data_IF_567134182286
#
_entry.id   IF_567134182286
#
_cell.length_a   1.000
_cell.length_b   1.000
_cell.length_c   1.000
_cell.angle_alpha   90.00
_cell.angle_beta   90.00
_cell.angle_gamma   90.00
#
_symmetry.space_group_name_H-M   'P 1'
#
loop_
_entity.id
_entity.type
_entity.pdbx_description
1 polymer ?
#
# COMPACT_ATOMS: atom_id res chain seq x y z
N UNK A 1 -4.76 25.40 6.86
CA UNK A 1 -4.85 23.84 6.98
C UNK A 1 -5.57 23.05 5.35
N UNK A 2 -5.03 22.19 4.53
CA UNK A 2 -5.18 21.72 3.27
C UNK A 2 -6.34 22.02 3.04
N UNK A 3 -7.28 22.08 1.66
CA UNK A 3 -8.44 21.99 1.28
C UNK A 3 -8.39 20.74 0.10
N UNK A 4 -7.86 19.74 -0.40
CA UNK A 4 -7.79 19.01 -0.86
C UNK A 4 -6.59 18.18 -1.02
N UNK A 5 -6.58 17.21 -0.56
CA UNK A 5 -5.44 16.14 -0.29
C UNK A 5 -5.43 14.73 -1.29
N UNK A 6 -4.49 14.25 -1.81
CA UNK A 6 -4.57 13.03 -2.38
C UNK A 6 -4.35 11.85 -1.55
N UNK A 7 -4.58 10.75 -1.30
CA UNK A 7 -4.33 10.00 -0.26
C UNK A 7 -4.11 8.49 -1.04
N UNK A 8 -2.74 7.80 -0.60
CA UNK A 8 -2.58 6.34 -1.05
C UNK A 8 -3.51 5.52 -0.19
N UNK A 9 -4.36 4.94 -1.46
CA UNK A 9 -5.59 4.08 -0.79
C UNK A 9 -5.45 2.61 -1.62
N UNK A 10 -5.42 1.84 -0.39
CA UNK A 10 -5.15 -0.11 -1.39
C UNK A 10 -6.12 -0.57 -1.43
N UNK A 11 -7.62 0.36 -0.75
CA UNK A 11 -8.85 -0.41 -0.82
C UNK A 11 -9.21 -1.17 0.57
N UNK A 12 -8.11 -1.58 1.26
CA UNK A 12 -8.42 -1.61 2.54
C UNK A 12 -9.27 -0.73 4.21
N UNK A 13 -9.35 -1.46 5.02
CA UNK A 13 -10.24 -0.99 6.16
C UNK A 13 -9.64 0.46 6.59
N UNK A 14 -8.23 0.44 6.68
CA UNK A 14 -7.59 1.71 7.37
C UNK A 14 -7.56 2.74 6.58
N UNK A 15 -7.49 2.19 5.04
CA UNK A 15 -7.60 3.54 4.02
C UNK A 15 -8.95 4.15 3.58
N UNK A 16 -9.65 2.86 3.91
CA UNK A 16 -11.16 3.43 3.44
C UNK A 16 -11.52 4.30 4.68
N UNK A 17 -11.56 4.18 5.82
CA UNK A 17 -12.12 5.02 6.79
C UNK A 17 -10.78 6.33 6.96
N UNK A 18 -10.06 6.08 6.60
CA UNK A 18 -8.91 7.54 6.74
C UNK A 18 -9.69 8.64 5.43
N UNK A 19 -10.29 7.91 4.48
CA UNK A 19 -11.11 8.92 3.58
C UNK A 19 -12.12 9.72 4.32
N UNK A 20 -12.83 9.10 4.81
CA UNK A 20 -14.34 9.24 5.55
C UNK A 20 -13.20 10.20 6.83
N UNK A 21 -12.72 9.71 7.17
CA UNK A 21 -12.47 10.57 8.83
C UNK A 21 -11.72 12.14 8.49
N UNK A 22 -10.98 12.34 7.63
CA UNK A 22 -10.28 13.21 6.85
C UNK A 22 -11.33 13.89 6.48
N UNK A 23 -12.42 13.85 5.70
CA UNK A 23 -13.77 14.73 5.95
C UNK A 23 -14.33 14.77 6.74
N UNK A 24 -14.68 14.58 7.63
CA UNK A 24 -15.36 14.43 8.86
C UNK A 24 -14.18 15.74 9.96
N UNK A 25 -13.12 15.05 10.34
CA UNK A 25 -12.36 16.33 11.31
C UNK A 25 -11.74 17.12 10.88
N UNK A 26 -11.35 17.26 9.78
CA UNK A 26 -10.29 17.88 8.96
C UNK A 26 -11.35 18.88 7.99
N UNK A 27 -12.20 18.47 7.66
CA UNK A 27 -13.32 19.00 6.67
C UNK A 27 -12.99 19.40 4.86
N UNK A 28 -12.07 18.27 4.90
CA UNK A 28 -11.18 18.37 3.52
C UNK A 28 -11.79 17.55 1.76
N UNK A 29 -11.77 17.92 1.25
CA UNK A 29 -12.30 17.14 -0.12
C UNK A 29 -10.83 15.86 -0.47
N UNK A 30 -11.04 14.94 -0.67
CA UNK A 30 -10.26 13.88 -0.43
C UNK A 30 -10.56 13.08 -2.19
N UNK A 31 -9.32 12.86 -2.61
CA UNK A 31 -9.00 12.27 -3.66
C UNK A 31 -8.04 10.86 -3.46
N UNK A 32 -8.55 9.83 -3.99
CA UNK A 32 -7.79 9.00 -3.73
C UNK A 32 -6.83 8.61 -5.33
N UNK A 33 -5.57 7.77 -4.67
CA UNK A 33 -4.77 6.88 -5.80
C UNK A 33 -4.41 5.84 -5.31
N UNK A 34 -5.11 4.82 -6.07
CA UNK A 34 -4.50 3.34 -6.16
C UNK A 34 -3.31 2.87 -6.95
N UNK A 35 -2.53 2.67 -6.63
CA UNK A 35 -1.05 2.44 -8.21
C UNK A 35 -1.53 0.33 -7.78
N UNK A 36 -1.60 0.10 -9.02
CA UNK A 36 -1.35 -1.07 -9.63
C UNK A 36 0.40 -1.03 -9.82
N UNK A 37 1.24 -2.24 -9.17
CA UNK A 37 1.85 -2.65 -8.83
C UNK A 37 2.82 -3.88 -8.79
N UNK A 38 1.29 -4.59 -9.72
CA UNK A 38 2.02 -5.99 -9.93
C UNK A 38 1.04 -6.90 -9.11
N UNK A 39 0.15 -6.55 -8.35
CA UNK A 39 -0.61 -7.45 -7.39
C UNK A 39 -1.42 -8.21 -7.63
N UNK A 40 -1.45 -9.54 -7.50
CA UNK A 40 -2.68 -10.39 -8.02
C UNK A 40 -4.45 -10.08 -8.04
N UNK A 41 -5.48 -10.33 -8.67
CA UNK A 41 -6.48 -10.45 -8.25
C UNK A 41 -6.95 -9.47 -8.02
N UNK A 42 -6.74 -8.29 -8.51
CA UNK A 42 -7.36 -6.71 -7.74
C UNK A 42 -8.33 -6.19 -8.47
N UNK A 43 -9.32 -6.28 -8.30
CA UNK A 43 -10.75 -5.32 -8.69
C UNK A 43 -10.65 -4.24 -8.48
N UNK A 44 -10.22 -3.27 -9.45
CA UNK A 44 -10.03 -1.72 -9.66
C UNK A 44 -11.45 -1.47 -9.46
N UNK A 45 -12.16 -1.41 -9.68
CA UNK A 45 -13.44 -1.08 -10.54
C UNK A 45 -14.06 -0.97 -8.93
N UNK A 46 -13.87 -1.58 -7.70
CA UNK A 46 -14.38 -2.44 -6.66
C UNK A 46 -13.73 -1.55 -5.75
N UNK A 47 -12.17 -1.17 -5.59
CA UNK A 47 -11.57 -0.34 -5.00
C UNK A 47 -12.43 1.58 -5.51
N UNK A 48 -11.81 1.86 -6.64
CA UNK A 48 -12.65 2.96 -6.92
C UNK A 48 -13.76 3.52 -6.59
N UNK A 49 -14.96 2.49 -6.52
CA UNK A 49 -16.14 2.47 -5.61
C UNK A 49 -16.25 2.85 -4.49
N UNK A 50 -15.26 1.60 -3.51
CA UNK A 50 -15.66 1.79 -2.25
C UNK A 50 -14.94 3.53 -1.79
N UNK A 51 -13.76 4.00 -2.61
CA UNK A 51 -13.54 5.02 -2.47
C UNK A 51 -14.13 6.32 -2.32
N UNK A 52 -14.97 6.50 -3.65
CA UNK A 52 -16.50 6.99 -3.81
C UNK A 52 -17.34 6.52 -3.03
N UNK A 53 -17.51 5.56 -2.50
CA UNK A 53 -18.59 5.26 -0.98
C UNK A 53 -18.42 5.78 0.47
N UNK A 54 -17.50 6.10 0.42
CA UNK A 54 -16.53 6.05 1.82
C UNK A 54 -16.19 7.92 1.26
N UNK A 55 -16.28 8.78 0.60
CA UNK A 55 -16.69 10.07 0.08
C UNK A 55 -15.78 10.87 -0.44
N UNK A 56 -14.98 10.04 -1.15
CA UNK A 56 -13.71 10.11 -2.00
C UNK A 56 -14.66 11.68 -3.24
N UNK A 57 -13.69 12.33 -3.31
CA UNK A 57 -14.26 13.24 -4.67
C UNK A 57 -14.14 12.41 -6.26
N UNK A 58 -13.02 12.23 -5.94
CA UNK A 58 -12.30 11.20 -7.24
C UNK A 58 -11.67 10.22 -6.78
N UNK A 59 -11.75 9.13 -7.50
CA UNK A 59 -10.82 7.89 -7.16
C UNK A 59 -9.69 7.90 -9.07
N UNK A 60 -8.63 7.65 -8.24
CA UNK A 60 -7.52 6.93 -9.98
C UNK A 60 -7.20 5.61 -9.31
N UNK A 61 -6.89 4.91 -10.70
CA UNK A 61 -6.12 3.92 -10.33
C UNK A 61 -4.66 4.30 -11.51
N UNK A 62 -3.35 4.26 -11.06
CA UNK A 62 -2.23 4.62 -11.28
C UNK A 62 -1.69 3.22 -12.06
N UNK A 63 -1.66 2.27 -13.74
CA UNK A 63 -1.28 1.41 -13.82
C UNK A 63 0.63 1.79 -13.36
N UNK A 64 1.72 0.92 -13.08
CA UNK A 64 2.65 1.44 -12.47
C UNK A 64 3.67 0.64 -12.61
N UNK A 65 2.85 -0.92 -13.11
CA UNK A 65 3.87 -2.17 -13.33
C UNK A 65 4.92 -2.20 -14.01
N UNK A 66 5.03 -1.50 -15.60
CA UNK A 66 6.17 -1.22 -16.32
C UNK A 66 7.06 -0.10 -15.73
N UNK A 67 7.30 0.71 -15.17
CA UNK A 67 8.00 2.12 -14.18
C UNK A 67 8.38 1.05 -13.04
N UNK A 68 7.65 0.20 -12.02
CA UNK A 68 8.05 -0.11 -10.81
C UNK A 68 9.41 -1.31 -11.93
N UNK A 69 9.12 -2.48 -12.65
CA UNK A 69 9.97 -2.78 -12.93
C UNK A 69 11.10 -2.34 -13.25
N UNK A 70 11.21 -1.67 -14.04
CA UNK A 70 12.61 -1.55 -15.03
C UNK A 70 13.25 0.19 -14.11
N UNK A 71 12.24 0.82 -13.49
CA UNK A 71 13.46 2.11 -12.61
C UNK A 71 13.83 1.65 -11.07
N UNK A 72 12.93 0.56 -10.74
CA UNK A 72 13.09 0.39 -9.48
C UNK A 72 13.29 -0.92 -9.39
N UNK A 73 12.69 -2.44 -9.76
CA UNK A 73 13.15 -4.05 -9.40
C UNK A 73 14.16 -3.83 -10.60
N UNK A 74 14.70 -3.77 -11.65
CA UNK A 74 16.12 -4.39 -11.96
C UNK A 74 16.95 -3.15 -11.52
N UNK A 75 17.28 -2.28 -11.20
CA UNK A 75 18.36 -1.47 -10.41
C UNK A 75 18.78 -2.50 -9.24
N UNK A 76 17.75 -2.57 -8.70
CA UNK A 76 17.53 -3.39 -7.23
C UNK A 76 18.51 -4.67 -7.71
N UNK A 77 17.74 -5.63 -8.79
CA UNK A 77 18.58 -6.87 -8.87
C UNK A 77 20.04 -6.45 -9.41
N UNK A 78 20.26 -5.70 -9.97
CA UNK A 78 21.71 -5.37 -10.74
C UNK A 78 22.55 -5.15 -9.44
N UNK A 79 22.18 -4.36 -8.38
CA UNK A 79 22.52 -4.22 -7.25
C UNK A 79 22.89 -4.85 -6.30
N UNK A 80 22.57 -5.91 -6.33
CA UNK A 80 22.15 -7.29 -5.56
C UNK A 80 21.80 -6.89 -4.17
N UNK A 81 21.15 -6.08 -3.95
CA UNK A 81 20.76 -5.28 -3.00
C UNK A 81 19.88 -5.97 -1.98
N UNK A 82 19.83 -6.31 -0.78
CA UNK A 82 19.42 -6.91 0.37
C UNK A 82 19.20 -6.04 1.71
N UNK A 83 18.45 -5.88 2.38
CA UNK A 83 18.35 -5.45 3.50
C UNK A 83 19.03 -6.50 4.65
N UNK A 84 20.41 -5.73 5.18
CA UNK A 84 20.79 -7.32 6.23
C UNK A 84 21.11 -8.20 5.41
N UNK A 85 21.66 -8.08 4.60
CA UNK A 85 21.78 -9.05 3.77
C UNK A 85 20.58 -10.42 3.34
N UNK A 86 19.04 -10.45 3.82
CA UNK A 86 18.51 -11.28 3.69
C UNK A 86 17.00 -10.69 3.49
N UNK A 87 16.44 -9.94 3.60
CA UNK A 87 15.26 -9.42 3.33
C UNK A 87 15.55 -8.41 1.86
N UNK A 88 14.62 -8.79 0.56
CA UNK A 88 15.10 -8.53 -1.17
C UNK A 88 13.83 -6.78 -1.06
N UNK A 89 13.39 -6.09 0.00
CA UNK A 89 12.59 -4.78 -0.08
C UNK A 89 11.26 -4.89 -0.48
N UNK A 90 10.45 -5.90 -0.38
CA UNK A 90 9.04 -5.91 -1.04
C UNK A 90 8.74 -4.88 -1.06
N UNK A 91 7.88 -4.64 0.06
CA UNK A 91 7.15 -3.59 0.20
C UNK A 91 7.96 -2.27 0.34
N UNK A 92 9.22 -2.19 0.43
CA UNK A 92 9.78 -1.55 0.45
C UNK A 92 9.98 -0.23 -1.07
N UNK A 93 10.53 -0.95 -1.60
CA UNK A 93 10.42 -0.80 -3.29
C UNK A 93 9.25 0.04 -4.07
N UNK A 94 8.21 -0.47 -3.58
CA UNK A 94 6.60 0.18 -4.52
C UNK A 94 6.36 1.50 -4.11
N UNK A 95 6.96 2.08 -2.58
CA UNK A 95 6.18 3.52 -1.91
C UNK A 95 7.12 4.53 -2.41
N UNK A 96 8.24 4.38 -3.23
CA UNK A 96 8.32 5.86 -3.62
C UNK A 96 7.63 6.21 -5.14
N UNK A 97 7.51 5.10 -6.72
CA UNK A 97 7.28 4.86 -7.24
C UNK A 97 5.20 5.40 -6.68
N UNK A 98 4.57 4.66 -6.00
CA UNK A 98 3.32 5.40 -5.57
C UNK A 98 3.33 6.64 -5.10
N UNK A 99 4.76 7.58 -3.88
CA UNK A 99 4.61 8.56 -4.26
C UNK A 99 4.51 9.46 -5.22
N UNK A 100 5.75 9.19 -6.27
CA UNK A 100 5.77 9.76 -7.50
C UNK A 100 4.25 10.05 -7.90
N UNK A 101 3.48 9.17 -8.53
CA UNK A 101 2.20 9.17 -8.44
C UNK A 101 1.12 9.79 -7.87
N UNK A 102 1.11 9.96 -6.73
CA UNK A 102 0.44 10.93 -5.73
C UNK A 102 1.02 12.29 -5.81
N UNK A 103 1.88 12.71 -5.63
CA UNK A 103 2.62 13.98 -6.40
C UNK A 103 1.77 14.55 -8.08
N UNK A 104 1.78 13.68 -9.21
CA UNK A 104 1.44 14.09 -10.20
C UNK A 104 -0.37 13.68 -9.97
N UNK A 105 -0.98 13.18 -9.23
CA UNK A 105 -1.80 13.50 -9.43
C UNK A 105 -2.57 14.45 -8.08
N UNK A 106 -1.94 14.69 -7.24
CA UNK A 106 -1.96 16.26 -6.51
C UNK A 106 -2.36 17.60 -7.42
N UNK A 107 -0.36 17.59 -8.11
CA UNK A 107 -0.87 18.44 -9.01
C UNK A 107 -1.57 18.94 -10.48
N UNK A 108 -2.12 17.86 -10.81
CA UNK A 108 -3.37 17.45 -11.78
C UNK A 108 -4.53 17.97 -10.84
N UNK A 109 -5.05 17.65 -10.03
CA UNK A 109 -5.86 18.01 -9.27
C UNK A 109 -6.14 19.46 -8.44
N UNK A 110 -4.76 19.86 -8.05
CA UNK A 110 -4.87 21.50 -7.59
C UNK A 110 -4.71 20.94 -5.97
N UNK A 111 -4.27 19.72 -5.42
CA UNK A 111 -4.35 19.40 -4.07
C UNK A 111 -3.00 19.96 -3.66
N UNK A 112 -3.37 20.04 -1.99
CA UNK A 112 -2.20 21.46 -1.06
C UNK A 112 -1.46 20.13 -0.20
N UNK A 113 -1.78 18.86 -0.45
CA UNK A 113 -1.59 17.51 0.88
C UNK A 113 -1.39 16.35 -0.01
N UNK A 114 -1.04 15.24 0.68
CA UNK A 114 -0.50 13.85 0.15
C UNK A 114 -0.92 13.22 1.51
N UNK A 115 -1.40 12.23 1.78
CA UNK A 115 -1.57 11.85 2.99
C UNK A 115 -1.29 9.88 2.59
N UNK A 116 -0.79 9.63 3.83
CA UNK A 116 -0.65 7.59 4.00
C UNK A 116 -1.93 6.91 4.75
N UNK A 117 -1.69 5.95 4.71
CA UNK A 117 -2.43 5.06 5.38
C UNK A 117 -1.67 4.56 6.86
N UNK A 118 0.00 4.98 6.99
CA UNK A 118 0.50 4.32 7.65
C UNK A 118 0.60 4.67 8.97
N UNK A 119 0.95 3.49 10.01
CA UNK A 119 1.03 3.45 11.50
C UNK A 119 1.98 4.73 12.02
N UNK A 120 2.42 4.73 13.20
CA UNK A 120 3.73 5.19 13.63
C UNK A 120 4.73 4.13 13.86
N UNK A 121 4.04 2.98 13.74
CA UNK A 121 4.80 2.12 13.33
C UNK A 121 5.73 1.53 12.66
N UNK A 122 6.81 1.27 12.10
CA UNK A 122 7.28 0.70 11.11
C UNK A 122 8.26 1.80 9.93
N UNK A 123 8.43 1.70 8.94
CA UNK A 123 9.05 2.29 7.95
C UNK A 123 8.46 2.54 6.35
N UNK A 124 7.02 2.62 6.77
CA UNK A 124 6.61 2.98 5.89
C UNK A 124 6.20 4.28 5.48
N UNK A 125 5.95 4.87 6.72
CA UNK A 125 5.81 5.88 7.02
C UNK A 125 6.90 7.02 6.45
N UNK A 126 8.30 6.51 6.97
CA UNK A 126 9.17 7.49 6.69
C UNK A 126 9.50 7.21 5.14
N UNK A 127 9.68 6.26 4.42
CA UNK A 127 9.59 6.38 2.91
C UNK A 127 8.15 7.16 2.13
N UNK A 128 6.86 7.21 2.69
CA UNK A 128 6.16 8.31 2.16
C UNK A 128 7.04 9.53 2.38
N UNK A 129 6.58 10.33 3.50
CA UNK A 129 7.22 11.44 3.85
C UNK A 129 8.52 11.79 2.87
N UNK A 130 9.76 11.35 2.81
CA UNK A 130 10.64 11.55 2.91
C UNK A 130 10.87 11.39 0.84
N UNK A 131 9.93 10.47 0.72
CA UNK A 131 9.64 10.63 -0.63
C UNK A 131 8.80 11.80 -1.12
N UNK A 132 7.72 12.07 -0.86
CA UNK A 132 7.18 13.19 -0.57
C UNK A 132 8.24 14.88 -0.69
N UNK A 133 9.07 15.06 0.41
CA UNK A 133 10.00 16.01 0.83
C UNK A 133 10.82 15.91 -0.50
N UNK A 134 10.91 14.73 -0.96
CA UNK A 134 12.70 15.15 -1.98
C UNK A 134 11.27 15.45 -3.41
N UNK A 135 10.14 14.95 -3.59
CA UNK A 135 9.91 15.16 -5.01
C UNK A 135 8.71 16.32 -4.82
N UNK A 136 8.37 16.86 -3.97
CA UNK A 136 7.44 18.04 -3.61
C UNK A 136 7.49 18.85 -2.47
N UNK A 137 8.31 19.20 -2.04
CA UNK A 137 8.82 20.01 -0.96
C UNK A 137 7.41 20.61 -0.10
N UNK A 138 6.68 21.43 -1.30
CA UNK A 138 5.58 22.82 -1.00
C UNK A 138 4.23 21.73 -0.73
N UNK A 139 4.37 20.64 -0.76
CA UNK A 139 2.94 19.51 -0.32
C UNK A 139 3.10 19.23 0.69
N UNK A 140 2.15 19.36 1.82
CA UNK A 140 2.50 18.84 3.20
C UNK A 140 1.89 17.50 2.77
N UNK A 141 2.85 16.58 3.56
CA UNK A 141 1.93 15.26 4.17
C UNK A 141 1.63 14.62 5.32
N UNK A 142 0.40 14.26 5.18
CA UNK A 142 -0.40 14.08 6.02
C UNK A 142 -0.43 12.20 6.54
N UNK A 143 -0.16 12.02 7.87
CA UNK A 143 -0.91 11.07 8.21
C UNK A 143 -2.14 10.54 9.29
N UNK A 144 -3.25 10.94 9.06
CA UNK A 144 -4.56 10.43 9.26
C UNK A 144 -4.41 9.58 10.89
N UNK A 145 -4.11 8.18 9.84
CA UNK A 145 -4.04 7.05 11.32
C UNK A 145 -3.54 7.27 12.64
N UNK A 146 -2.48 8.22 12.27
CA UNK A 146 -1.57 8.94 13.60
C UNK A 146 -1.98 9.71 14.54
N UNK A 147 -3.03 10.14 14.25
CA UNK A 147 -3.92 11.00 14.83
C UNK A 147 -4.75 10.64 15.15
N UNK A 148 -5.99 9.58 14.66
CA UNK A 148 -6.93 9.22 15.00
C UNK A 148 -7.00 8.48 16.13
N UNK A 149 -5.98 7.54 16.46
CA UNK A 149 -5.63 6.49 17.84
C UNK A 149 -6.81 5.22 17.66
N UNK A 150 -7.63 5.22 17.15
CA UNK A 150 -8.64 3.95 16.75
C UNK A 150 -7.53 2.79 16.68
N UNK A 151 -8.93 1.52 17.48
CA UNK A 151 -8.48 0.27 17.41
C UNK A 151 -9.06 -0.30 16.01
N UNK A 152 -8.88 -1.39 15.84
CA UNK A 152 -9.29 -2.06 14.43
C UNK A 152 -10.88 -2.42 14.75
N UNK A 153 -10.96 -2.84 15.40
CA UNK A 153 -12.51 -2.88 16.29
C UNK A 153 -13.20 -1.65 15.72
N UNK A 154 -12.96 -0.43 16.44
CA UNK A 154 -13.72 0.95 16.43
C UNK A 154 -13.61 1.04 14.86
N UNK A 155 -12.42 1.24 14.21
CA UNK A 155 -12.22 1.68 12.73
C UNK A 155 -13.39 0.81 12.15
N UNK A 156 -13.52 -0.58 12.22
CA UNK A 156 -14.60 -1.42 11.65
C UNK A 156 -16.22 -0.75 12.00
N UNK A 157 -16.36 -0.36 13.27
CA UNK A 157 -17.51 0.42 14.08
C UNK A 157 -18.03 1.48 13.14
N UNK A 158 -16.49 2.59 13.28
CA UNK A 158 -16.77 3.85 12.01
C UNK A 158 -17.35 3.80 11.07
N UNK A 159 -16.65 2.59 10.13
CA UNK A 159 -16.72 2.12 8.80
C UNK A 159 -18.57 1.54 8.52
N UNK A 160 -19.11 0.95 9.61
CA UNK A 160 -20.72 0.68 9.71
C UNK A 160 -21.78 1.73 9.87
N UNK A 161 -20.69 2.26 10.59
CA UNK A 161 -21.57 4.28 10.82
C UNK A 161 -22.08 4.59 9.78
N UNK A 162 -20.85 4.74 9.16
CA UNK A 162 -20.97 5.78 7.62
C UNK A 162 -20.87 4.35 6.30
N UNK A 163 -21.48 3.71 7.06
CA UNK A 163 -21.83 2.23 5.90
C UNK A 163 -20.73 2.40 4.66
N UNK A 164 -19.73 2.18 4.66
CA UNK A 164 -18.13 2.34 3.88
C UNK A 164 -18.12 0.74 3.96
N UNK A 165 -18.82 0.33 2.41
CA UNK A 165 -18.36 -0.97 1.77
C UNK A 165 -17.22 -1.57 2.28
N UNK A 166 -16.88 -2.35 3.29
CA UNK A 166 -16.09 -3.45 3.64
C UNK A 166 -15.93 -4.45 3.09
N UNK A 167 -14.86 -5.11 2.35
CA UNK A 167 -14.58 -6.46 2.11
C UNK A 167 -13.73 -7.08 3.17
N UNK A 168 -13.87 -6.52 4.64
CA UNK A 168 -13.22 -6.74 5.54
C UNK A 168 -13.80 -7.53 6.67
N UNK A 169 -13.87 -9.29 6.29
CA UNK A 169 -14.32 -10.33 7.41
C UNK A 169 -13.28 -9.79 8.63
N UNK A 170 -13.46 -10.17 9.69
CA UNK A 170 -12.99 -9.91 11.37
C UNK A 170 -12.09 -11.16 11.28
N UNK A 171 -12.08 -12.27 10.02
CA UNK A 171 -10.98 -13.29 9.96
C UNK A 171 -9.56 -13.38 8.91
N UNK A 172 -9.38 -11.95 8.56
CA UNK A 172 -8.62 -11.73 7.69
C UNK A 172 -7.04 -10.76 9.28
N UNK A 173 -6.48 -12.47 9.56
CA UNK A 173 -5.47 -12.32 10.21
C UNK A 173 -4.14 -11.65 9.79
N UNK A 174 -3.89 -12.20 8.76
CA UNK A 174 -2.66 -12.04 7.98
C UNK A 174 -2.70 -10.06 7.19
N UNK A 175 -1.53 -9.20 7.16
CA UNK A 175 -1.23 -8.22 6.58
C UNK A 175 -0.59 -8.67 5.38
N UNK A 176 -0.98 -8.32 4.63
CA UNK A 176 -0.28 -8.74 2.89
C UNK A 176 0.20 -7.62 2.12
N UNK A 177 1.33 -7.48 1.85
CA UNK A 177 1.82 -7.05 0.90
C UNK A 177 2.26 -7.54 -0.11
N UNK A 178 2.14 -7.55 -1.56
CA UNK A 178 2.07 -8.08 -2.77
C UNK A 178 2.19 -7.21 -3.80
N UNK A 179 3.21 -7.20 -4.89
CA UNK A 179 3.78 -6.36 -5.87
C UNK A 179 4.82 -7.14 -6.61
N UNK A 180 4.94 -7.00 -7.97
CA UNK A 180 5.73 -7.66 -9.02
C UNK A 180 7.26 -7.94 -8.00
N UNK A 181 7.61 -7.48 -7.27
CA UNK A 181 9.18 -8.28 -6.82
C UNK A 181 8.69 -9.10 -5.93
N UNK A 182 7.42 -9.17 -5.34
CA UNK A 182 7.50 -10.26 -4.16
C UNK A 182 6.18 -10.01 -3.50
N UNK A 183 6.33 -11.20 -2.17
CA UNK A 183 4.79 -11.02 -1.25
C UNK A 183 5.66 -11.41 0.11
N UNK A 184 5.06 -9.91 1.09
CA UNK A 184 5.49 -9.93 2.00
C UNK A 184 4.22 -10.12 2.87
N UNK A 185 3.80 -11.04 4.03
CA UNK A 185 2.99 -11.78 4.61
C UNK A 185 3.34 -11.77 6.33
N UNK A 186 2.68 -10.78 6.90
CA UNK A 186 3.27 -10.22 8.67
C UNK A 186 1.89 -10.37 9.43
N UNK A 187 1.84 -9.94 10.96
CA UNK A 187 0.64 -10.38 11.71
C UNK A 187 0.03 -11.56 12.40
N UNK A 188 -0.79 -11.59 12.68
CA UNK A 188 -1.47 -13.18 13.20
C UNK A 188 -0.63 -13.69 14.26
N UNK A 189 -0.19 -15.15 13.90
CA UNK A 189 0.66 -16.05 14.82
C UNK A 189 2.02 -15.23 14.53
N UNK A 190 2.07 -15.19 13.21
CA UNK A 190 4.04 -14.31 13.11
C UNK A 190 4.20 -13.46 14.17
N UNK A 191 3.38 -12.94 14.68
CA UNK A 191 4.19 -11.75 15.81
C UNK A 191 4.69 -12.53 16.53
N UNK A 192 4.69 -13.73 16.85
CA UNK A 192 5.55 -14.72 17.89
C UNK A 192 6.92 -14.92 16.99
N UNK A 193 7.93 -14.82 16.90
CA UNK A 193 9.07 -15.09 16.72
C UNK A 193 9.53 -16.98 16.76
N UNK A 194 9.12 -17.05 17.55
CA UNK A 194 9.16 -18.65 17.52
C UNK A 194 8.07 -19.77 17.05
N UNK A 195 6.94 -18.95 16.96
CA UNK A 195 6.10 -19.69 15.57
C UNK A 195 6.32 -20.22 14.05
N UNK A 196 6.26 -20.57 13.82
CA UNK A 196 6.31 -20.80 12.14
C UNK A 196 5.62 -20.41 11.56
N UNK A 197 5.33 -19.82 10.34
CA UNK A 197 4.86 -19.79 9.18
C UNK A 197 3.82 -20.76 9.13
N UNK A 198 2.06 -20.39 9.09
CA UNK A 198 1.29 -21.50 8.77
C UNK A 198 1.10 -21.89 7.77
N UNK A 199 0.98 -23.10 7.22
CA UNK A 199 0.90 -23.57 5.68
C UNK A 199 0.19 -22.84 5.11
N UNK A 200 -1.15 -22.24 5.65
CA UNK A 200 -2.18 -21.44 4.86
C UNK A 200 -1.82 -20.18 4.48
N UNK A 201 -0.63 -19.65 5.16
CA UNK A 201 -0.11 -18.46 4.33
C UNK A 201 0.47 -18.27 2.74
N UNK A 202 1.08 -19.22 2.49
CA UNK A 202 1.70 -19.81 1.36
C UNK A 202 0.57 -19.82 0.11
N UNK A 203 -0.34 -18.99 -0.02
CA UNK A 203 -1.31 -18.96 -1.46
C UNK A 203 -0.47 -18.58 -2.78
N UNK A 204 0.63 -18.21 -2.81
CA UNK A 204 1.67 -18.12 -4.25
C UNK A 204 2.38 -19.63 -4.31
N UNK A 205 2.48 -20.06 -3.89
CA UNK A 205 3.27 -21.68 -3.83
C UNK A 205 2.34 -22.58 -3.59
N UNK A 206 2.62 -23.55 -4.12
CA UNK A 206 2.01 -25.12 -3.27
C UNK A 206 3.48 -25.99 -3.94
N UNK A 207 3.82 -26.91 -3.01
CA UNK A 207 4.98 -28.00 -2.78
C UNK A 207 4.05 -28.64 -3.86
N UNK A 208 4.84 -29.45 -5.34
CA UNK A 208 3.92 -30.06 -5.89
C UNK A 208 5.04 -31.35 -6.40
N UNK A 209 6.30 -30.71 -6.26
CA UNK A 209 7.40 -32.18 -6.80
C UNK A 209 8.07 -32.66 -5.17
N UNK A 210 8.06 -34.00 -5.30
CA UNK A 210 9.09 -34.76 -4.73
C UNK A 210 10.67 -34.94 -5.18
N UNK A 211 11.20 -34.59 -6.10
CA UNK A 211 11.90 -34.87 -7.21
C UNK A 211 12.63 -33.85 -7.13
N UNK A 212 14.32 -33.86 -6.95
CA UNK A 212 14.80 -32.38 -7.29
C UNK A 212 14.69 -32.13 -9.23
N UNK A 213 14.49 -30.78 -9.67
CA UNK A 213 15.17 -30.59 -10.79
C UNK A 213 15.71 -29.45 -10.63
N UNK A 214 16.67 -29.39 -11.94
CA UNK A 214 16.96 -28.36 -12.20
C UNK A 214 16.99 -27.17 -13.38
N UNK A 215 16.99 -26.11 -13.29
CA UNK A 215 16.23 -25.06 -14.14
C UNK A 215 17.58 -24.15 -15.09
N UNK A 216 17.76 -24.04 -15.89
CA UNK A 216 18.73 -23.01 -16.34
C UNK A 216 18.23 -21.40 -16.63
N UNK A 217 18.42 -20.79 -16.38
CA UNK A 217 18.13 -19.24 -16.75
C UNK A 217 19.11 -18.48 -17.22
N UNK A 218 19.01 -18.10 -18.40
CA UNK A 218 19.87 -17.29 -18.93
C UNK A 218 19.75 -15.64 -19.12
N UNK A 219 20.47 -15.26 -18.72
CA UNK A 219 20.82 -14.03 -19.04
C UNK A 219 21.65 -12.92 -20.12
N UNK A 220 21.23 -12.48 -21.20
CA UNK A 220 21.35 -11.53 -21.91
C UNK A 220 22.01 -9.71 -21.59
N UNK A 221 23.02 -9.46 -21.45
CA UNK A 221 23.00 -8.20 -21.34
C UNK A 221 22.71 -7.53 -20.14
N UNK A 222 22.47 -8.50 -19.13
CA UNK A 222 22.26 -8.20 -17.56
C UNK A 222 20.33 -7.20 -17.20
#
# INVERSE_FOLDING_TARGET
MAKRVVLAYSGGLDTSVCVRWMIEEWGVEVVTLSADVGQEDTEWDRITDRAKAAGAIEAHVADVRAEFADEYCAPILKANALYEQQYPLVSALSRPVIVKHMVEVARQVGADAVAHGCTGKGNDQVRFEVSTRALAPDLETLAPVREWGMSREASIDYAAKFEIPLTASKEKIYSIDDNLWGRAIECGEMEDPWVQPPDGVWSMTKISATEPRELTVSFEAG
#
